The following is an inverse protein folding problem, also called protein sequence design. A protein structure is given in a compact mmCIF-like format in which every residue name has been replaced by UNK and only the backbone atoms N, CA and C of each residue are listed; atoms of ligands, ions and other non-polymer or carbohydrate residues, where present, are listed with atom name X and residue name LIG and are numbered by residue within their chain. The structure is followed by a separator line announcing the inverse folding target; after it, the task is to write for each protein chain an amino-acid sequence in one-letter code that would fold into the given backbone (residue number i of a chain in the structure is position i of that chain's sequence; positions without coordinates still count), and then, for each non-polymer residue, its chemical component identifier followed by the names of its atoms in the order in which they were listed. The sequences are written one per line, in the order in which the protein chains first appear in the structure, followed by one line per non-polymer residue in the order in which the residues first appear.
data_IF_221531055315
#
_entry.id   IF_221531055315
#
_cell.length_a   1.000
_cell.length_b   1.000
_cell.length_c   1.000
_cell.angle_alpha   90.00
_cell.angle_beta   90.00
_cell.angle_gamma   90.00
#
_symmetry.space_group_name_H-M   'P 1'
#
loop_
_entity.id
_entity.type
_entity.pdbx_description
1 polymer ?
#
# COMPACT_ATOMS: atom_id res chain seq x y z
N UNK A 1 -21.88 18.79 3.48
CA UNK A 1 -20.82 19.54 4.54
C UNK A 1 -20.97 19.52 5.71
N UNK A 2 -20.07 19.19 6.63
CA UNK A 2 -20.38 19.46 8.20
C UNK A 2 -19.78 21.61 8.44
N UNK A 3 -20.38 22.22 8.72
CA UNK A 3 -20.43 23.46 9.37
C UNK A 3 -19.79 23.71 10.45
N UNK A 4 -20.46 23.19 11.41
CA UNK A 4 -20.22 23.27 13.14
C UNK A 4 -19.98 21.55 13.28
N UNK A 5 -19.17 21.25 13.92
CA UNK A 5 -19.22 20.20 14.68
C UNK A 5 -18.55 20.27 16.60
N UNK A 6 -19.44 19.99 17.38
CA UNK A 6 -18.74 20.91 19.08
C UNK A 6 -18.28 21.86 19.15
N UNK A 7 -17.21 22.10 19.01
CA UNK A 7 -16.33 23.48 19.26
C UNK A 7 -15.87 24.09 18.15
N UNK A 8 -15.98 23.63 17.20
CA UNK A 8 -15.10 23.60 15.60
C UNK A 8 -16.45 24.10 14.34
N UNK A 9 -15.76 25.40 13.46
CA UNK A 9 -16.25 25.71 12.87
C UNK A 9 -15.49 25.36 11.45
N UNK A 10 -16.35 25.04 10.28
CA UNK A 10 -15.96 24.35 9.54
C UNK A 10 -16.31 25.68 7.75
N UNK A 11 -15.41 25.82 6.72
CA UNK A 11 -16.07 26.99 5.81
C UNK A 11 -15.01 25.87 4.43
N UNK A 12 -15.88 26.15 3.82
CA UNK A 12 -15.30 25.02 2.13
C UNK A 12 -15.46 25.65 1.35
N UNK A 13 -14.86 25.12 0.06
CA UNK A 13 -14.45 26.40 -1.01
C UNK A 13 -15.75 25.80 -2.27
N UNK A 14 -16.32 26.42 -3.23
CA UNK A 14 -17.26 26.03 -4.61
C UNK A 14 -16.95 24.63 -4.67
N UNK A 15 -15.70 23.80 -4.53
CA UNK A 15 -15.51 22.62 -5.00
C UNK A 15 -15.78 21.35 -3.98
N UNK A 16 -15.81 22.35 -2.50
CA UNK A 16 -15.81 21.60 -1.66
C UNK A 16 -15.34 21.17 -0.69
N UNK A 17 -13.56 21.11 -0.97
CA UNK A 17 -12.52 21.61 -0.30
C UNK A 17 -12.37 22.02 1.40
N UNK A 18 -12.13 21.76 2.09
CA UNK A 18 -11.90 22.67 3.49
C UNK A 18 -10.42 23.55 3.28
N UNK A 19 -11.37 24.79 3.50
CA UNK A 19 -10.36 26.17 3.37
C UNK A 19 -9.92 26.09 4.56
N UNK A 20 -10.96 26.69 5.88
CA UNK A 20 -10.59 27.13 6.87
C UNK A 20 -11.58 26.21 7.98
N UNK A 21 -10.68 26.26 9.49
CA UNK A 21 -11.45 25.57 10.34
C UNK A 21 -10.96 26.01 11.71
N UNK A 22 -11.82 26.80 12.63
CA UNK A 22 -11.61 27.44 13.33
C UNK A 22 -11.66 26.95 14.76
N UNK A 23 -11.69 26.90 15.71
CA UNK A 23 -11.35 25.75 17.27
C UNK A 23 -10.87 26.74 17.95
N UNK A 24 -11.05 26.97 19.22
CA UNK A 24 -10.71 27.13 20.93
C UNK A 24 -9.28 26.91 20.84
N UNK A 25 -8.25 26.26 19.85
CA UNK A 25 -6.87 26.57 19.73
C UNK A 25 -6.20 27.35 18.63
N UNK A 26 -7.26 27.86 17.67
CA UNK A 26 -7.16 28.63 16.87
C UNK A 26 -7.62 28.14 15.58
N UNK A 27 -7.49 29.33 14.47
CA UNK A 27 -7.94 28.88 13.45
C UNK A 27 -6.65 28.11 12.47
N UNK A 28 -6.84 27.22 12.06
CA UNK A 28 -6.42 26.26 10.67
C UNK A 28 -6.83 26.75 8.83
N UNK A 29 -5.60 26.89 8.30
CA UNK A 29 -6.63 27.77 7.01
C UNK A 29 -5.12 26.81 5.94
N UNK A 30 -6.14 26.55 5.22
CA UNK A 30 -5.98 25.13 4.31
C UNK A 30 -6.10 25.70 2.48
N UNK A 31 -4.71 25.20 1.61
CA UNK A 31 -4.79 25.69 0.20
C UNK A 31 -4.75 24.72 -0.11
N UNK A 32 -5.51 24.50 -1.88
CA UNK A 32 -5.58 23.45 -2.45
C UNK A 32 -5.24 23.91 -4.15
N UNK A 33 -4.32 23.08 -4.68
CA UNK A 33 -4.07 23.00 -5.79
C UNK A 33 -5.41 22.99 -6.69
N UNK A 34 -5.31 22.29 -7.94
CA UNK A 34 -6.86 22.39 -8.70
C UNK A 34 -6.82 20.51 -9.09
N UNK A 35 -5.86 19.83 -9.10
CA UNK A 35 -6.27 18.37 -8.48
C UNK A 35 -6.83 18.24 -7.41
N UNK A 36 -6.73 18.94 -6.30
CA UNK A 36 -7.70 18.59 -4.75
C UNK A 36 -6.60 18.38 -3.98
N UNK A 37 -5.00 18.92 -4.16
CA UNK A 37 -4.24 18.00 -3.41
C UNK A 37 -3.94 19.61 -2.36
N UNK A 38 -3.46 18.92 -1.23
CA UNK A 38 -3.46 20.19 -0.17
C UNK A 38 -1.94 20.67 -0.55
N UNK A 39 -1.57 21.54 -0.69
CA UNK A 39 -0.41 22.41 -0.98
C UNK A 39 -0.08 23.82 -0.10
N UNK A 40 -0.65 23.85 0.65
CA UNK A 40 -0.57 24.65 2.21
C UNK A 40 -1.45 24.54 3.61
N UNK A 41 -0.36 24.58 4.27
CA UNK A 41 -1.55 24.58 5.48
C UNK A 41 -0.75 25.66 6.68
N UNK A 42 -1.72 26.52 7.07
CA UNK A 42 -1.30 27.48 8.22
C UNK A 42 -1.82 27.88 9.52
N UNK A 43 -1.71 27.30 10.57
CA UNK A 43 -2.57 27.76 12.00
C UNK A 43 -1.65 29.14 12.37
N UNK A 44 -2.07 28.80 14.21
CA UNK A 44 -0.95 30.09 14.88
C UNK A 44 0.22 29.39 14.93
N UNK A 45 0.63 28.42 15.10
CA UNK A 45 2.23 27.66 15.53
C UNK A 45 2.85 27.55 14.26
N UNK A 46 2.60 27.29 13.29
CA UNK A 46 2.97 26.60 11.93
C UNK A 46 2.45 26.86 10.92
N UNK A 47 3.12 27.30 9.53
CA UNK A 47 3.31 26.90 8.15
C UNK A 47 3.88 25.92 7.66
N UNK A 48 2.51 25.05 7.04
CA UNK A 48 3.47 23.88 6.35
C UNK A 48 3.23 23.98 4.64
N UNK A 49 4.13 23.40 3.62
CA UNK A 49 3.86 23.38 2.30
C UNK A 49 4.09 22.14 1.98
N UNK A 50 3.80 21.74 0.70
CA UNK A 50 3.49 20.11 0.48
C UNK A 50 4.08 20.41 -0.79
N UNK A 51 4.54 19.12 -0.90
CA UNK A 51 4.86 18.74 -2.74
C UNK A 51 4.51 17.53 -3.53
N UNK A 52 3.93 17.16 -4.71
CA UNK A 52 3.60 16.20 -4.79
C UNK A 52 3.96 15.73 -6.10
N UNK A 53 4.51 14.65 -6.71
CA UNK A 53 4.96 13.78 -7.98
C UNK A 53 3.29 13.81 -8.26
N UNK A 54 3.76 13.34 -10.20
CA UNK A 54 2.67 12.93 -10.75
C UNK A 54 1.58 12.08 -10.45
N UNK A 55 1.54 11.43 -9.94
CA UNK A 55 0.54 10.13 -9.31
C UNK A 55 -0.17 10.70 -8.10
N UNK A 56 -0.03 12.01 -7.91
CA UNK A 56 -0.43 12.70 -6.67
C UNK A 56 0.12 12.36 -5.55
N UNK A 57 0.90 11.51 -5.17
CA UNK A 57 2.13 11.08 -3.90
C UNK A 57 2.45 11.97 -3.57
N UNK A 58 2.58 12.50 -2.27
CA UNK A 58 3.71 13.68 -1.32
C UNK A 58 4.87 13.32 -1.33
N UNK A 59 6.08 14.05 -1.66
CA UNK A 59 7.18 13.80 -2.25
C UNK A 59 8.05 14.55 -1.45
N UNK A 60 7.30 15.79 -0.60
CA UNK A 60 7.64 16.61 0.06
C UNK A 60 6.96 17.44 1.33
N UNK A 61 7.39 17.24 2.56
CA UNK A 61 6.79 18.60 3.49
C UNK A 61 7.74 19.61 4.06
N UNK A 62 7.61 20.56 3.79
CA UNK A 62 8.42 21.95 4.38
C UNK A 62 7.44 22.45 5.33
N UNK A 63 7.92 22.58 6.49
CA UNK A 63 7.22 23.26 7.98
C UNK A 63 7.94 23.94 8.52
N UNK A 64 7.42 25.10 8.91
CA UNK A 64 8.13 26.39 9.66
C UNK A 64 7.28 26.54 11.19
N UNK A 65 7.89 26.79 12.18
CA UNK A 65 7.20 27.32 13.43
C UNK A 65 7.49 28.30 13.66
N UNK A 66 6.35 28.89 14.54
CA UNK A 66 6.05 31.16 13.76
C UNK A 66 7.03 31.00 15.16
N UNK A 67 6.71 30.46 16.11
CA UNK A 67 7.60 31.06 17.48
C UNK A 67 9.39 30.52 17.53
N UNK A 68 9.43 30.04 17.11
CA UNK A 68 11.13 29.22 17.15
C UNK A 68 11.76 29.38 16.34
N UNK A 69 11.17 29.76 14.79
CA UNK A 69 11.78 29.46 13.95
C UNK A 69 12.17 28.28 13.35
N UNK A 70 12.07 27.78 13.69
CA UNK A 70 12.55 25.65 13.62
C UNK A 70 12.00 25.88 12.04
N UNK A 71 12.63 25.19 11.61
CA UNK A 71 12.37 24.68 10.16
C UNK A 71 12.53 23.21 10.00
N UNK A 72 11.28 22.28 9.42
CA UNK A 72 11.47 20.72 9.28
C UNK A 72 11.33 20.61 7.86
N UNK A 73 11.97 19.70 7.09
CA UNK A 73 11.76 19.46 5.44
C UNK A 73 12.08 17.91 5.76
N UNK A 74 10.79 17.53 5.22
CA UNK A 74 10.54 15.81 5.08
C UNK A 74 10.29 15.40 3.66
N UNK A 75 11.54 14.36 2.96
CA UNK A 75 11.24 13.97 1.80
C UNK A 75 10.85 12.53 1.99
N UNK A 76 9.49 12.19 0.66
CA UNK A 76 8.88 11.01 1.20
C UNK A 76 9.14 10.07 -0.36
N UNK A 77 9.72 8.93 -0.02
CA UNK A 77 9.75 8.20 -1.13
C UNK A 77 8.54 6.95 -1.29
N UNK A 78 8.79 6.54 -2.26
CA UNK A 78 6.91 5.39 -2.56
C UNK A 78 7.17 3.86 -3.38
N UNK A 79 6.47 2.98 -2.90
CA UNK A 79 6.89 2.01 -3.28
C UNK A 79 5.53 1.41 -3.60
N UNK A 80 5.06 1.55 -5.29
CA UNK A 80 3.33 1.68 -5.88
C UNK A 80 2.87 2.55 -4.68
N UNK A 81 1.80 2.14 -4.23
CA UNK A 81 0.88 2.81 -3.29
C UNK A 81 1.16 3.12 -1.70
N UNK A 82 2.12 2.29 -1.32
CA UNK A 82 2.93 2.28 0.26
C UNK A 82 4.10 3.03 0.21
N UNK A 83 4.35 4.02 1.53
CA UNK A 83 5.22 4.80 1.77
C UNK A 83 6.20 4.14 2.09
N UNK A 84 7.46 3.79 1.22
CA UNK A 84 8.65 3.47 1.22
C UNK A 84 10.03 4.18 2.49
N UNK A 85 9.38 5.22 2.74
CA UNK A 85 10.53 6.01 3.26
C UNK A 85 9.86 7.29 3.86
N UNK A 86 10.51 8.04 4.89
CA UNK A 86 10.33 9.23 5.31
C UNK A 86 12.38 9.59 5.27
N UNK A 87 12.47 10.81 5.42
CA UNK A 87 13.91 11.29 5.25
C UNK A 87 14.02 12.93 5.63
N UNK A 88 14.44 12.83 6.79
CA UNK A 88 14.83 14.47 7.42
C UNK A 88 16.31 14.59 6.97
N UNK A 89 16.66 15.71 7.60
CA UNK A 89 18.69 15.97 7.29
C UNK A 89 19.19 15.04 8.63
N UNK A 90 18.64 14.72 9.29
CA UNK A 90 19.23 13.36 10.64
C UNK A 90 19.02 12.21 10.45
N UNK A 91 17.78 12.13 9.51
CA UNK A 91 17.58 10.77 9.92
C UNK A 91 16.43 10.33 8.61
N UNK A 92 16.63 9.28 8.23
CA UNK A 92 15.66 8.13 7.20
C UNK A 92 14.98 6.53 8.00
N UNK A 93 13.86 6.94 7.72
CA UNK A 93 13.02 5.64 8.39
C UNK A 93 12.44 5.20 6.90
N UNK A 94 12.39 3.67 6.68
CA UNK A 94 12.44 3.01 5.55
C UNK A 94 10.93 2.11 6.38
N UNK A 95 10.04 2.06 5.77
CA UNK A 95 8.64 1.22 5.95
C UNK A 95 9.04 -0.05 4.94
N UNK A 96 8.29 -1.20 6.32
CA UNK A 96 8.11 -2.67 5.04
C UNK A 96 6.74 -3.13 6.05
N UNK A 97 5.82 -3.37 4.38
CA UNK A 97 4.58 -3.75 4.88
C UNK A 97 4.40 -5.16 4.49
N UNK A 98 3.27 -6.00 4.83
CA UNK A 98 3.13 -7.18 4.07
C UNK A 98 2.64 -7.52 2.49
N UNK A 99 2.50 -8.13 1.93
CA UNK A 99 3.32 -7.97 0.43
C UNK A 99 1.09 -7.98 0.22
N UNK A 100 1.38 -6.94 -1.25
CA UNK A 100 0.57 -6.50 -1.30
C UNK A 100 -0.84 -6.05 -0.46
N UNK A 101 -0.67 -4.85 0.34
CA UNK A 101 -1.45 -4.70 2.06
C UNK A 101 -0.81 -3.31 2.52
N UNK A 102 -1.55 -2.50 3.23
CA UNK A 102 -1.16 -1.48 3.67
C UNK A 102 -0.66 -1.68 5.23
N UNK A 103 -0.50 -2.93 5.83
CA UNK A 103 -0.58 -2.90 7.34
C UNK A 103 1.24 -3.11 7.13
N UNK A 104 1.51 -1.70 8.17
CA UNK A 104 3.25 -1.86 8.21
C UNK A 104 3.77 -2.82 9.27
N UNK A 105 4.55 -3.68 9.02
CA UNK A 105 5.55 -4.73 9.79
C UNK A 105 6.38 -4.58 10.22
N UNK A 106 7.74 -3.60 9.61
CA UNK A 106 8.63 -3.45 10.06
C UNK A 106 9.33 -2.05 9.79
N UNK A 107 9.68 -1.09 10.52
CA UNK A 107 10.58 0.21 10.01
C UNK A 107 11.83 -0.12 10.57
N UNK A 108 12.71 0.38 9.10
CA UNK A 108 14.34 0.20 9.69
C UNK A 108 14.91 1.83 9.44
N UNK A 109 15.74 1.97 10.40
CA UNK A 109 15.83 3.53 10.60
C UNK A 109 17.62 3.42 10.20
N UNK A 110 17.84 4.87 9.69
CA UNK A 110 19.14 5.13 9.08
C UNK A 110 19.46 6.78 10.03
N UNK A 111 20.78 6.83 10.70
CA UNK A 111 21.08 8.19 11.41
C UNK A 111 21.54 8.76 10.06
N UNK A 112 20.81 8.58 9.10
CA UNK A 112 21.64 10.22 8.13
C UNK A 112 20.06 10.10 6.91
N UNK A 113 20.38 11.13 6.46
CA UNK A 113 19.60 11.25 5.49
C UNK A 113 19.39 10.81 4.17
N UNK A 114 18.41 10.31 3.34
CA UNK A 114 18.71 9.85 2.26
C UNK A 114 19.56 10.53 0.92
N UNK A 115 20.35 9.58 0.35
CA UNK A 115 21.01 10.08 -0.70
C UNK A 115 20.23 9.98 -1.76
N UNK A 116 19.90 11.12 -2.07
CA UNK A 116 19.03 11.60 -3.61
C UNK A 116 20.16 11.19 -5.02
N UNK A 117 19.69 10.29 -5.79
CA UNK A 117 20.04 10.30 -7.17
C UNK A 117 20.21 12.06 -7.45
N UNK A 118 20.88 12.60 -8.15
CA UNK A 118 20.90 13.70 -9.17
C UNK A 118 20.78 13.19 -10.18
N UNK A 119 19.46 14.12 -10.61
CA UNK A 119 18.87 14.12 -12.39
C UNK A 119 19.52 15.43 -13.15
N UNK A 120 20.33 14.71 -14.04
CA UNK A 120 20.58 16.30 -14.79
C UNK A 120 19.44 16.93 -15.66
N UNK A 121 19.65 18.07 -15.87
CA UNK A 121 19.06 18.97 -16.23
C UNK A 121 18.94 18.30 -18.06
N UNK A 122 18.16 17.88 -18.52
CA UNK A 122 18.01 17.89 -20.00
C UNK A 122 17.32 19.33 -20.92
N UNK A 123 16.86 20.05 -20.11
CA UNK A 123 16.07 20.99 -21.07
C UNK A 123 17.06 21.53 -22.43
N UNK A 124 18.07 21.26 -22.37
CA UNK A 124 18.78 22.02 -23.00
C UNK A 124 19.71 21.04 -24.41
N UNK A 125 19.39 19.55 -23.80
CA UNK A 125 20.01 18.19 -24.54
C UNK A 125 18.96 17.09 -24.57
N UNK A 126 18.94 16.37 -25.91
CA UNK A 126 18.64 15.37 -26.19
C UNK A 126 18.97 14.07 -24.82
N UNK A 127 17.68 13.72 -23.92
CA UNK A 127 17.82 12.56 -23.15
C UNK A 127 18.46 11.39 -23.47
N UNK A 128 19.68 11.05 -22.65
CA UNK A 128 20.49 10.11 -22.96
C UNK A 128 20.66 9.03 -22.06
N UNK A 129 20.33 7.71 -22.22
CA UNK A 129 20.34 6.41 -21.02
C UNK A 129 21.77 6.15 -20.56
N UNK A 130 22.43 6.37 -21.45
CA UNK A 130 23.75 6.37 -21.57
C UNK A 130 24.61 7.72 -20.50
N UNK A 131 24.00 8.52 -20.75
CA UNK A 131 24.82 9.98 -20.18
C UNK A 131 23.69 10.12 -18.34
N UNK A 132 22.74 9.56 -18.37
CA UNK A 132 22.14 9.88 -16.93
C UNK A 132 22.70 9.06 -16.11
N UNK A 133 23.07 9.38 -14.76
CA UNK A 133 23.40 9.08 -13.77
C UNK A 133 22.37 7.69 -13.20
N UNK A 134 21.39 7.58 -13.27
CA UNK A 134 20.41 6.98 -12.75
C UNK A 134 20.81 5.05 -13.45
N UNK A 135 21.52 5.68 -14.70
CA UNK A 135 21.11 3.87 -14.84
C UNK A 135 22.62 3.49 -14.72
N UNK A 136 23.85 4.20 -14.58
CA UNK A 136 24.60 3.47 -14.09
C UNK A 136 25.28 3.54 -12.57
N UNK A 137 24.24 4.07 -11.27
CA UNK A 137 24.83 4.47 -10.49
C UNK A 137 24.05 2.72 -9.50
N UNK A 138 25.08 1.79 -9.84
CA UNK A 138 24.59 0.95 -8.40
C UNK A 138 25.06 1.30 -7.19
N UNK A 139 24.04 1.60 -6.51
CA UNK A 139 24.09 1.93 -4.65
C UNK A 139 23.90 0.03 -4.51
N UNK A 140 25.00 -0.25 -3.58
CA UNK A 140 24.93 -0.67 -2.50
C UNK A 140 24.34 -0.81 -1.27
N UNK A 141 23.85 -1.81 -0.77
CA UNK A 141 22.76 -1.59 0.24
C UNK A 141 23.88 -1.65 1.32
N UNK A 142 23.39 -0.54 2.24
CA UNK A 142 23.97 -0.01 3.97
C UNK A 142 23.20 -1.04 4.59
N UNK A 143 23.55 -1.46 5.83
CA UNK A 143 22.80 -1.69 6.76
C UNK A 143 22.60 -1.05 7.85
N UNK A 144 21.25 -1.03 8.38
CA UNK A 144 20.63 -0.33 8.89
C UNK A 144 21.39 0.02 10.27
N UNK A 145 20.75 0.89 11.28
CA UNK A 145 21.37 1.36 12.74
C UNK A 145 19.91 0.74 13.17
N UNK A 146 19.30 0.95 13.38
CA UNK A 146 18.16 0.82 13.87
C UNK A 146 17.28 -0.37 13.27
N UNK A 147 16.12 -0.96 14.06
CA UNK A 147 15.16 -1.71 13.64
C UNK A 147 14.32 -2.01 14.47
N UNK A 148 12.61 -2.01 14.12
CA UNK A 148 11.61 -1.67 14.89
C UNK A 148 10.27 -2.69 14.39
N UNK A 149 9.85 -3.30 14.56
CA UNK A 149 8.57 -4.49 14.57
C UNK A 149 7.20 -4.00 15.25
N UNK A 150 6.39 -3.44 13.96
CA UNK A 150 4.83 -3.33 14.49
C UNK A 150 4.25 -4.37 14.60
N UNK A 151 3.13 -4.16 15.55
CA UNK A 151 2.56 -4.80 16.37
C UNK A 151 1.08 -4.54 16.09
N UNK A 152 0.07 -4.59 15.09
CA UNK A 152 -1.12 -3.76 14.62
C UNK A 152 -2.40 -4.67 15.53
N UNK A 153 -3.33 -4.07 15.06
CA UNK A 153 -4.52 -4.52 15.48
C UNK A 153 -5.15 -5.82 14.53
N UNK A 154 -6.57 -5.78 14.44
CA UNK A 154 -7.12 -6.74 13.44
C UNK A 154 -7.59 -5.48 11.95
N UNK A 155 -7.46 -4.67 12.19
CA UNK A 155 -7.18 -3.50 10.54
C UNK A 155 -6.00 -2.81 10.46
N UNK A 156 -5.03 -3.33 11.02
CA UNK A 156 -3.62 -3.39 10.80
C UNK A 156 -2.96 -1.74 11.38
N UNK A 157 -4.27 -1.15 12.30
CA UNK A 157 -3.35 0.18 12.89
C UNK A 157 -3.00 -0.34 14.08
N UNK A 158 -1.28 0.37 13.98
CA UNK A 158 0.04 0.09 14.56
C UNK A 158 -0.77 0.30 16.07
N UNK A 159 -0.01 -0.15 16.95
CA UNK A 159 -1.28 -0.06 18.66
C UNK A 159 0.90 -0.18 19.37
N UNK A 160 1.56 -1.25 19.08
CA UNK A 160 2.93 -1.23 19.84
C UNK A 160 3.92 -1.42 18.54
N UNK A 161 5.36 -0.72 18.77
CA UNK A 161 6.62 -1.32 18.22
C UNK A 161 7.60 -1.77 19.23
N UNK A 162 8.21 -2.98 18.96
CA UNK A 162 9.18 -3.52 19.66
C UNK A 162 10.47 -3.28 18.70
N UNK A 163 11.64 -3.45 19.86
CA UNK A 163 12.74 -3.60 18.80
C UNK A 163 13.35 -5.25 19.31
N UNK A 164 14.68 -5.14 18.07
CA UNK A 164 15.29 -6.46 18.42
C UNK A 164 15.08 -7.79 19.19
N UNK A 165 15.30 -6.78 20.36
CA UNK A 165 14.94 -7.64 21.76
C UNK A 165 13.72 -8.27 22.01
N UNK A 166 12.71 -8.04 21.22
CA UNK A 166 11.32 -7.60 21.89
C UNK A 166 10.84 -6.82 22.98
N UNK A 167 11.32 -6.01 23.04
CA UNK A 167 11.03 -4.93 24.67
C UNK A 167 10.45 -3.93 23.51
N UNK A 168 9.00 -3.15 24.62
CA UNK A 168 8.23 -2.36 23.62
C UNK A 168 9.01 -0.92 23.78
N UNK A 169 9.57 -0.06 22.21
CA UNK A 169 9.45 1.13 22.89
C UNK A 169 8.50 2.20 22.12
N UNK A 170 7.06 1.58 21.81
CA UNK A 170 6.23 2.53 21.43
C UNK A 170 5.22 2.28 21.03
N UNK A 171 4.22 2.76 22.31
CA UNK A 171 2.41 1.91 22.34
C UNK A 171 1.77 3.31 22.36
N UNK A 172 0.70 3.37 21.41
CA UNK A 172 -0.52 3.81 21.01
C UNK A 172 -1.85 3.19 21.95
N UNK A 173 -2.89 4.19 21.97
CA UNK A 173 -4.59 4.05 22.57
C UNK A 173 -5.07 4.93 21.53
N UNK A 174 -5.90 4.68 21.09
CA UNK A 174 -6.99 5.38 19.68
C UNK A 174 -8.42 5.27 19.76
N UNK A 175 -8.85 6.26 19.53
CA UNK A 175 -10.59 6.28 19.84
C UNK A 175 -10.78 5.57 18.27
N UNK A 176 -12.21 5.16 18.43
CA UNK A 176 -12.85 4.36 17.04
C UNK A 176 -12.56 5.05 15.76
N UNK A 177 -12.55 6.14 15.89
CA UNK A 177 -12.46 7.14 14.34
C UNK A 177 -11.00 7.08 14.22
N UNK A 178 -9.65 6.94 14.91
CA UNK A 178 -8.31 7.02 14.62
C UNK A 178 -7.65 8.16 15.45
N UNK A 179 -8.28 8.81 16.35
CA UNK A 179 -8.06 9.90 16.76
C UNK A 179 -6.95 9.49 18.07
N UNK A 180 -5.77 9.71 18.21
CA UNK A 180 -4.32 9.73 19.23
C UNK A 180 -4.97 9.86 20.67
N UNK A 181 -5.71 8.85 21.53
CA UNK A 181 -5.71 9.33 22.77
C UNK A 181 -4.31 9.80 23.44
N UNK A 182 -3.40 8.47 23.73
CA UNK A 182 -2.19 8.81 24.32
C UNK A 182 -1.00 8.01 23.58
N UNK A 183 0.05 8.51 22.94
CA UNK A 183 1.20 7.40 22.67
C UNK A 183 2.50 7.68 23.53
N UNK A 184 2.88 6.82 24.17
CA UNK A 184 4.22 6.49 25.04
C UNK A 184 5.06 5.92 24.79
N UNK A 185 6.05 6.45 24.41
CA UNK A 185 7.41 6.34 23.94
C UNK A 185 8.37 5.97 25.36
N UNK A 186 8.81 4.32 25.17
CA UNK A 186 10.43 3.80 26.69
C UNK A 186 10.97 4.21 25.99
N UNK A 187 12.02 4.97 26.86
CA UNK A 187 13.33 4.72 26.88
C UNK A 187 13.66 3.98 27.85
N UNK A 188 14.99 3.53 26.71
CA UNK A 188 15.64 1.74 27.54
C UNK A 188 15.58 2.31 28.95
N UNK A 189 15.18 0.98 29.76
CA UNK A 189 15.63 0.46 30.74
C UNK A 189 15.11 0.79 31.90
N UNK A 190 13.87 1.31 32.48
CA UNK A 190 12.83 0.96 33.87
C UNK A 190 12.70 -0.34 33.49
N UNK A 191 13.24 -1.48 33.95
CA UNK A 191 12.46 -3.08 34.35
C UNK A 191 12.54 -3.11 35.71
N UNK A 192 11.60 -3.18 36.72
CA UNK A 192 11.53 -3.57 37.96
C UNK A 192 11.63 -2.71 38.89
N UNK A 193 10.68 -2.21 39.78
CA UNK A 193 10.99 -1.56 40.93
C UNK A 193 11.81 -3.01 41.88
N UNK A 194 11.58 -3.63 41.74
CA UNK A 194 12.06 -4.47 42.47
C UNK A 194 13.77 -4.80 42.82
N UNK A 195 14.05 -4.28 41.18
CA UNK A 195 15.91 -4.75 41.19
C UNK A 195 16.67 -3.04 41.80
N UNK A 196 16.32 -2.23 41.80
CA UNK A 196 16.58 -1.13 41.92
C UNK A 196 17.25 -0.71 43.63
N UNK A 197 16.99 -1.87 44.17
CA UNK A 197 17.88 -2.22 46.01
C UNK A 197 18.72 -2.75 45.66
N UNK A 198 19.87 -3.40 44.31
CA UNK A 198 21.16 -3.72 44.57
C UNK A 198 21.74 -3.10 43.84
N UNK A 199 22.64 -2.43 44.67
CA UNK A 199 23.70 -0.88 44.49
C UNK A 199 24.62 -1.36 43.34
N UNK A 200 24.63 -1.77 42.41
CA UNK A 200 25.55 -2.34 41.15
C UNK A 200 25.54 -1.37 39.98
N UNK A 201 25.50 0.06 40.26
CA UNK A 201 25.70 0.90 39.03
C UNK A 201 26.74 0.13 37.63
N UNK A 202 26.10 -0.33 36.45
CA UNK A 202 26.92 0.43 35.22
C UNK A 202 26.14 0.80 34.68
N UNK A 203 26.97 2.35 34.07
CA UNK A 203 27.07 3.39 33.78
C UNK A 203 26.08 3.12 32.38
N UNK A 204 24.44 3.04 32.25
CA UNK A 204 23.94 3.09 30.69
C UNK A 204 24.04 4.17 30.29
N UNK A 205 25.31 4.30 29.16
CA UNK A 205 25.46 5.36 28.25
C UNK A 205 23.95 5.56 27.43
N UNK A 206 23.22 6.28 27.51
CA UNK A 206 22.21 6.92 26.86
C UNK A 206 21.41 7.42 27.50
N UNK A 207 21.49 9.05 27.40
CA UNK A 207 20.48 9.80 28.11
C UNK A 207 19.93 10.63 26.42
N UNK A 208 19.47 9.69 25.52
CA UNK A 208 19.09 10.12 23.91
C UNK A 208 17.79 9.73 23.78
N UNK A 209 17.08 9.40 24.56
CA UNK A 209 15.66 8.74 23.94
C UNK A 209 14.48 9.81 24.20
N UNK A 210 14.59 10.43 25.48
CA UNK A 210 13.86 11.73 26.35
C UNK A 210 13.04 12.67 25.24
N UNK A 211 13.65 13.13 24.03
CA UNK A 211 12.99 13.59 22.78
C UNK A 211 12.81 13.15 21.47
N UNK A 212 13.45 11.85 21.25
CA UNK A 212 14.17 11.31 19.77
C UNK A 212 13.21 11.62 19.05
N UNK A 213 13.21 11.91 17.88
CA UNK A 213 12.75 12.58 16.62
C UNK A 213 12.49 10.78 15.58
N UNK A 214 13.41 10.30 16.28
CA UNK A 214 13.52 8.85 15.91
C UNK A 214 12.49 8.10 16.43
N UNK A 215 12.56 8.07 17.36
CA UNK A 215 11.27 6.89 17.87
C UNK A 215 9.49 7.34 17.53
N UNK A 216 9.62 8.48 16.93
CA UNK A 216 8.26 8.52 16.84
C UNK A 216 7.77 7.44 15.35
N UNK A 217 5.74 7.47 15.82
CA UNK A 217 5.56 7.10 14.50
C UNK A 217 3.97 7.64 14.04
N UNK A 218 4.35 7.75 13.06
CA UNK A 218 2.86 8.92 11.89
C UNK A 218 2.25 7.68 11.15
N UNK A 219 2.36 6.44 11.79
CA UNK A 219 1.53 5.61 10.35
C UNK A 219 0.26 5.74 11.85
N UNK A 220 -0.77 5.53 10.81
CA UNK A 220 -2.15 5.62 11.70
C UNK A 220 -2.74 4.32 10.54
N UNK A 221 -4.32 4.79 10.52
CA UNK A 221 -4.83 3.54 10.18
C UNK A 221 -4.39 3.12 8.26
N UNK A 222 -4.57 2.13 7.98
CA UNK A 222 -4.04 1.93 6.85
C UNK A 222 -3.94 2.50 5.63
N UNK A 223 -3.28 3.12 4.99
CA UNK A 223 -2.67 4.27 3.82
C UNK A 223 -2.64 5.54 4.55
N UNK A 224 -2.60 5.93 6.04
CA UNK A 224 -2.54 6.98 6.45
C UNK A 224 -1.45 7.25 7.26
N UNK A 225 -1.19 8.58 7.16
CA UNK A 225 0.21 9.54 7.82
C UNK A 225 -0.29 10.64 8.66
N UNK A 226 0.09 10.43 9.91
CA UNK A 226 -0.01 12.01 10.23
C UNK A 226 0.16 12.69 10.46
N UNK A 227 0.22 14.11 9.96
CA UNK A 227 0.70 15.79 10.13
C UNK A 227 0.13 16.46 11.24
N UNK A 228 1.00 16.72 12.32
CA UNK A 228 0.89 17.21 13.09
C UNK A 228 0.55 18.76 12.99
N UNK A 229 1.30 19.09 11.84
CA UNK A 229 0.82 20.85 11.23
C UNK A 229 -0.46 21.11 11.27
N UNK A 230 -1.39 20.03 10.85
CA UNK A 230 -2.82 19.90 10.47
C UNK A 230 -3.74 19.21 11.66
N UNK A 231 -3.02 18.28 12.36
CA UNK A 231 -3.95 17.18 13.31
C UNK A 231 -4.99 16.85 12.07
N UNK A 232 -4.57 16.39 10.98
CA UNK A 232 -5.69 15.59 9.62
C UNK A 232 -4.06 14.87 9.43
N UNK A 233 -5.05 13.28 9.38
CA UNK A 233 -4.23 12.33 8.39
C UNK A 233 -4.14 12.22 6.58
N UNK A 234 -3.30 12.40 6.12
CA UNK A 234 -2.73 11.60 4.78
C UNK A 234 -3.14 10.95 4.43
N UNK A 235 -4.07 10.95 3.53
CA UNK A 235 -4.84 9.76 3.16
C UNK A 235 -4.39 9.08 1.35
N UNK A 236 -3.36 9.35 1.12
CA UNK A 236 -3.39 9.51 -0.61
C UNK A 236 -3.60 10.35 -1.45
N UNK A 237 -4.83 10.25 -1.39
CA UNK A 237 -5.96 11.10 -2.72
C UNK A 237 -6.76 11.91 -1.71
N UNK A 238 -6.74 11.85 -0.35
CA UNK A 238 -7.36 12.72 0.71
C UNK A 238 -6.83 13.11 1.73
N UNK A 239 -7.15 14.16 2.74
CA UNK A 239 -7.47 14.14 4.08
C UNK A 239 -8.30 13.97 4.75
N UNK A 240 -7.99 13.15 6.13
CA UNK A 240 -8.90 12.43 7.29
C UNK A 240 -8.78 13.25 8.31
N UNK A 241 -9.75 13.65 8.92
CA UNK A 241 -10.21 14.65 9.93
C UNK A 241 -10.33 13.27 11.20
N UNK A 242 -9.61 12.54 12.21
CA UNK A 242 -10.28 11.95 13.03
C UNK A 242 -11.17 12.33 14.00
N UNK A 243 -10.90 13.30 14.29
CA UNK A 243 -11.95 14.63 15.74
C UNK A 243 -13.80 14.22 14.62
N UNK A 244 -13.98 14.32 13.30
CA UNK A 244 -15.02 14.49 12.90
C UNK A 244 -15.29 13.28 12.23
N UNK A 245 -14.22 12.38 12.00
CA UNK A 245 -14.54 10.64 12.00
C UNK A 245 -14.52 10.88 9.78
N UNK A 246 -14.17 11.96 9.06
CA UNK A 246 -14.23 11.82 7.89
C UNK A 246 -13.19 12.62 6.92
N UNK A 247 -13.39 12.90 5.84
CA UNK A 247 -12.57 13.51 4.86
C UNK A 247 -12.82 14.96 4.72
N UNK A 248 -11.82 15.89 4.58
CA UNK A 248 -11.89 17.50 4.19
C UNK A 248 -12.21 17.71 3.14
N UNK A 249 -12.03 16.82 2.09
CA UNK A 249 -12.23 17.06 0.51
C UNK A 249 -13.13 15.81 -0.18
N UNK A 250 -14.07 16.62 -0.67
CA UNK A 250 -14.95 15.26 -2.13
C UNK A 250 -13.94 14.42 -2.57
N UNK A 251 -14.22 13.51 -2.33
CA UNK A 251 -13.96 12.44 -3.02
C UNK A 251 -13.61 12.30 -4.64
N UNK A 252 -12.24 12.40 -4.86
CA UNK A 252 -12.17 12.48 -6.17
C UNK A 252 -12.75 11.38 -7.82
N UNK A 253 -13.09 10.45 -7.28
CA UNK A 253 -13.85 9.66 -8.22
C UNK A 253 -15.31 9.92 -7.95
N UNK A 254 -15.88 10.77 -7.31
CA UNK A 254 -17.11 11.31 -7.07
C UNK A 254 -18.59 10.17 -6.42
N UNK A 255 -19.46 9.79 -7.50
CA UNK A 255 -20.76 9.15 -6.75
C UNK A 255 -20.33 7.57 -6.96
N UNK A 256 -18.65 7.58 -7.65
CA UNK A 256 -18.57 5.89 -7.80
C UNK A 256 -17.58 5.61 -6.78
N UNK A 257 -17.53 6.94 -5.75
CA UNK A 257 -16.54 6.50 -4.06
C UNK A 257 -18.22 6.30 -3.38
N UNK A 258 -19.17 6.44 -3.47
CA UNK A 258 -20.73 6.26 -2.51
C UNK A 258 -21.35 7.85 -2.49
N UNK A 259 -22.30 7.32 -1.85
CA UNK A 259 -23.06 8.52 -2.17
C UNK A 259 -22.99 9.59 -1.25
N UNK A 260 -22.42 9.73 0.01
CA UNK A 260 -21.64 10.59 0.49
C UNK A 260 -20.11 10.91 0.12
N UNK A 261 -19.90 11.97 -0.28
CA UNK A 261 -18.44 11.82 -0.65
C UNK A 261 -17.09 12.52 0.20
N UNK A 262 -17.86 12.22 1.80
CA UNK A 262 -16.52 13.04 2.63
C UNK A 262 -16.85 11.41 2.93
N UNK A 263 -17.04 10.86 3.64
CA UNK A 263 -17.33 9.50 4.02
C UNK A 263 -15.46 8.71 4.09
N UNK A 264 -15.31 8.47 5.07
CA UNK A 264 -14.24 7.82 5.37
C UNK A 264 -14.65 5.68 5.42
N UNK A 265 -15.03 5.25 5.85
CA UNK A 265 -15.93 4.13 5.92
C UNK A 265 -16.83 4.14 6.73
N UNK A 266 -17.91 2.89 6.30
CA UNK A 266 -19.29 2.26 6.72
C UNK A 266 -19.14 2.44 8.12
N UNK A 267 -17.88 1.88 9.18
CA UNK A 267 -17.55 1.33 10.14
C UNK A 267 -16.44 1.28 10.05
N UNK A 268 -15.63 2.18 10.82
CA UNK A 268 -14.25 2.24 11.69
C UNK A 268 -13.84 1.29 12.26
N UNK A 269 -14.49 -0.03 13.30
CA UNK A 269 -13.91 -1.20 13.26
C UNK A 269 -13.83 -2.45 12.39
N UNK A 270 -13.94 -2.33 11.58
CA UNK A 270 -14.47 -3.17 10.12
C UNK A 270 -13.79 -2.93 8.83
N UNK A 271 -13.52 -1.40 8.20
CA UNK A 271 -13.41 -1.02 6.88
C UNK A 271 -12.32 -0.41 7.38
N UNK A 272 -11.88 -0.36 5.91
CA UNK A 272 -10.20 0.28 5.68
C UNK A 272 -10.47 1.33 4.62
N UNK A 273 -10.12 2.15 4.17
CA UNK A 273 -10.02 3.11 3.22
C UNK A 273 -8.58 3.51 2.89
N UNK A 274 -7.29 2.57 2.43
CA UNK A 274 -6.33 3.03 2.14
C UNK A 274 -5.44 3.85 1.00
N UNK A 275 -6.79 4.11 0.40
CA UNK A 275 -6.54 4.95 -0.73
C UNK A 275 -7.08 6.09 -0.82
N UNK A 276 -7.97 5.98 0.39
CA UNK A 276 -8.92 7.53 -0.05
C UNK A 276 -9.71 7.40 -0.46
N UNK A 277 -10.07 6.62 -1.56
CA UNK A 277 -11.59 6.58 -2.35
C UNK A 277 -11.93 5.60 -2.39
N UNK A 278 -13.07 5.15 -0.61
CA UNK A 278 -13.66 4.20 -0.59
C UNK A 278 -14.44 3.86 -2.02
N UNK A 279 -13.80 2.58 -2.35
CA UNK A 279 -14.72 1.98 -3.20
C UNK A 279 -15.90 0.81 -2.26
N UNK A 280 -17.50 1.72 -2.02
CA UNK A 280 -17.97 0.64 -1.56
C UNK A 280 -18.75 -0.60 -2.79
N UNK A 281 -19.06 -1.85 -2.40
CA UNK A 281 -19.20 -2.48 -3.48
C UNK A 281 -20.67 -3.07 -3.09
N UNK A 282 -21.49 -1.98 -3.10
CA UNK A 282 -22.91 -3.29 -4.23
C UNK A 282 -22.22 -3.42 -5.29
N UNK A 283 -21.56 -2.60 -6.12
CA UNK A 283 -21.40 -2.74 -7.39
C UNK A 283 -20.27 -3.71 -7.40
N UNK A 284 -19.18 -3.65 -6.76
CA UNK A 284 -18.69 -4.76 -6.94
C UNK A 284 -18.53 -6.07 -6.10
N UNK A 285 -19.78 -6.34 -5.63
CA UNK A 285 -20.40 -8.10 -5.68
C UNK A 285 -20.82 -8.03 -6.71
N UNK A 286 -21.58 -7.33 -7.68
CA UNK A 286 -21.43 -7.27 -8.99
C UNK A 286 -20.99 -8.12 -10.03
N UNK A 287 -19.63 -7.32 -9.83
CA UNK A 287 -18.36 -7.29 -10.59
C UNK A 287 -17.66 -8.34 -10.50
N UNK A 288 -18.02 -8.59 -9.17
CA UNK A 288 -16.92 -9.88 -8.63
C UNK A 288 -18.07 -11.32 -9.17
N UNK A 289 -19.06 -11.40 -8.83
CA UNK A 289 -19.47 -11.96 -9.10
C UNK A 289 -19.76 -12.33 -10.81
N UNK A 290 -19.52 -11.40 -11.59
CA UNK A 290 -19.79 -11.52 -13.15
C UNK A 290 -17.64 -11.91 -13.25
N UNK A 291 -16.92 -11.48 -12.80
CA UNK A 291 -15.72 -12.38 -12.90
C UNK A 291 -15.59 -13.26 -12.21
N UNK A 292 -15.95 -13.61 -11.26
CA UNK A 292 -16.14 -15.03 -10.94
C UNK A 292 -16.97 -16.16 -11.71
N UNK A 293 -18.18 -15.40 -12.67
CA UNK A 293 -18.50 -16.37 -13.20
C UNK A 293 -17.84 -16.84 -14.68
N UNK A 294 -17.31 -15.79 -14.95
CA UNK A 294 -15.89 -16.09 -16.41
C UNK A 294 -15.01 -16.67 -15.72
N UNK A 295 -13.99 -16.53 -14.38
CA UNK A 295 -13.64 -17.63 -14.16
C UNK A 295 -13.79 -18.92 -13.69
N UNK A 296 -15.20 -19.38 -13.16
CA UNK A 296 -15.89 -20.55 -13.12
C UNK A 296 -16.09 -21.31 -14.59
N UNK A 297 -16.17 -20.17 -15.22
CA UNK A 297 -16.58 -20.71 -16.69
C UNK A 297 -15.62 -21.27 -17.22
N UNK A 298 -13.90 -20.68 -17.60
CA UNK A 298 -12.78 -21.33 -17.61
C UNK A 298 -12.11 -22.48 -16.85
N UNK A 299 -12.62 -22.39 -15.73
CA UNK A 299 -12.24 -23.54 -14.87
C UNK A 299 -12.77 -24.81 -15.82
N UNK A 300 -14.49 -24.30 -16.16
CA UNK A 300 -14.79 -25.67 -16.31
C UNK A 300 -14.68 -26.16 -17.55
N UNK A 301 -14.23 -25.22 -18.62
CA UNK A 301 -13.79 -25.60 -19.85
C UNK A 301 -12.65 -26.61 -19.55
N UNK A 302 -11.28 -26.15 -18.64
CA UNK A 302 -10.37 -26.83 -18.51
C UNK A 302 -11.05 -28.05 -17.84
N UNK A 303 -11.92 -28.69 -16.68
CA UNK A 303 -12.29 -29.52 -16.10
C UNK A 303 -13.01 -30.43 -16.86
N UNK A 304 -13.60 -30.36 -18.05
CA UNK A 304 -14.26 -30.64 -18.73
C UNK A 304 -13.35 -31.50 -19.80
N UNK A 305 -12.24 -31.21 -19.68
CA UNK A 305 -11.19 -31.54 -20.43
C UNK A 305 -10.67 -32.83 -19.96
N UNK A 306 -10.72 -33.03 -18.94
CA UNK A 306 -10.02 -34.00 -17.96
C UNK A 306 -11.74 -35.40 -18.15
N UNK A 307 -12.27 -35.31 -18.19
CA UNK A 307 -13.23 -36.37 -18.96
C UNK A 307 -12.79 -37.31 -19.65
N UNK A 308 -12.80 -38.74 -19.28
CA UNK A 308 -12.15 -39.87 -19.78
C UNK A 308 -12.78 -39.18 -21.44
N UNK A 309 -14.15 -39.29 -21.80
CA UNK A 309 -14.89 -38.92 -23.31
C UNK A 309 -15.12 -37.55 -23.63
N UNK A 310 -14.23 -36.63 -23.03
CA UNK A 310 -14.49 -35.80 -23.02
C UNK A 310 -14.13 -35.28 -25.10
N UNK A 311 -15.11 -34.71 -25.52
CA UNK A 311 -14.99 -33.87 -27.08
C UNK A 311 -14.07 -32.95 -27.34
N UNK A 312 -13.71 -32.39 -26.31
CA UNK A 312 -12.36 -31.49 -26.21
C UNK A 312 -11.21 -31.77 -25.65
N UNK A 313 -10.40 -31.95 -26.20
CA UNK A 313 -8.87 -31.74 -24.80
C UNK A 313 -8.08 -31.15 -25.47
N UNK A 314 -7.37 -30.37 -24.35
CA UNK A 314 -6.05 -28.87 -24.21
C UNK A 314 -5.34 -29.57 -23.04
N UNK A 315 -4.41 -29.02 -23.48
CA UNK A 315 -2.85 -29.02 -22.93
C UNK A 315 -2.96 -28.70 -21.59
N UNK A 316 -2.48 -29.33 -20.31
CA UNK A 316 -2.93 -29.32 -19.03
C UNK A 316 -4.46 -29.65 -18.31
N UNK A 317 -4.83 -29.90 -19.23
CA UNK A 317 -6.33 -30.99 -18.99
C UNK A 317 -6.16 -32.19 -18.96
N UNK A 318 -5.67 -32.56 -17.65
CA UNK A 318 -5.79 -33.97 -17.14
C UNK A 318 -6.93 -35.11 -17.52
N UNK A 319 -7.04 -35.60 -19.14
CA UNK A 319 -7.35 -36.87 -19.74
C UNK A 319 -7.41 -37.15 -20.76
N UNK A 320 -7.09 -37.92 -21.82
CA UNK A 320 -7.30 -38.03 -23.14
C UNK A 320 -6.31 -37.94 -23.71
N UNK A 321 -5.60 -38.75 -24.68
CA UNK A 321 -5.19 -39.20 -25.75
C UNK A 321 -3.66 -38.66 -25.90
N UNK A 322 -2.88 -37.93 -25.17
CA UNK A 322 -1.29 -37.29 -24.88
C UNK A 322 -0.47 -38.83 -24.30
N UNK A 323 0.11 -39.50 -24.86
CA UNK A 323 1.16 -40.15 -23.73
C UNK A 323 2.10 -39.42 -23.28
N UNK A 324 2.25 -39.52 -22.37
CA UNK A 324 3.36 -38.74 -21.70
C UNK A 324 4.11 -39.90 -21.13
N UNK A 325 5.32 -40.03 -21.94
CA UNK A 325 6.59 -40.89 -22.03
C UNK A 325 7.86 -40.31 -20.55
N UNK A 326 7.50 -41.36 -19.66
CA UNK A 326 8.46 -41.00 -18.46
C UNK A 326 9.91 -40.95 -18.99
N UNK A 327 9.72 -41.65 -19.97
CA UNK A 327 11.41 -42.11 -20.34
C UNK A 327 12.46 -40.98 -21.12
N UNK A 328 11.33 -40.07 -21.95
CA UNK A 328 11.77 -38.92 -22.46
C UNK A 328 11.05 -37.17 -22.24
N UNK A 329 10.38 -37.38 -21.34
CA UNK A 329 9.65 -35.60 -20.76
C UNK A 329 8.77 -35.20 -21.73
N UNK A 330 8.57 -35.99 -22.76
CA UNK A 330 8.17 -35.64 -24.55
C UNK A 330 6.42 -36.32 -24.12
N UNK A 331 5.59 -35.04 -24.67
CA UNK A 331 3.82 -35.40 -25.02
C UNK A 331 4.12 -35.61 -26.09
N UNK A 332 3.64 -36.99 -26.91
CA UNK A 332 3.51 -38.09 -27.80
C UNK A 332 1.50 -38.39 -27.79
N UNK A 333 1.20 -37.59 -29.15
CA UNK A 333 -0.18 -38.16 -29.57
C UNK A 333 -0.42 -37.84 -30.52
N UNK A 334 -1.45 -38.25 -31.28
CA UNK A 334 -2.26 -37.98 -33.01
C UNK A 334 -3.06 -36.56 -32.40
N UNK A 335 -2.72 -35.52 -33.04
CA UNK A 335 -3.74 -34.25 -32.69
C UNK A 335 -2.60 -33.00 -31.27
N UNK A 336 -1.65 -33.84 -31.03
CA UNK A 336 -0.77 -33.05 -29.84
C UNK A 336 -0.32 -31.79 -29.82
N UNK A 337 -0.31 -31.11 -31.28
CA UNK A 337 0.14 -29.49 -31.26
C UNK A 337 -1.37 -29.30 -31.90
N UNK A 338 -2.00 -29.94 -31.50
CA UNK A 338 -4.22 -28.91 -31.38
C UNK A 338 -4.28 -28.53 -30.02
N UNK A 339 -4.14 -29.41 -29.29
CA UNK A 339 -4.12 -29.56 -28.04
C UNK A 339 -3.15 -28.41 -27.30
N UNK A 340 -2.39 -28.19 -27.69
CA UNK A 340 -1.20 -27.26 -27.04
C UNK A 340 -1.28 -25.80 -27.68
N UNK A 341 -1.87 -25.62 -28.75
CA UNK A 341 -2.73 -24.51 -29.14
C UNK A 341 -4.36 -23.63 -28.24
N UNK A 342 -4.97 -24.84 -28.44
CA UNK A 342 -5.93 -24.52 -27.54
C UNK A 342 -5.74 -24.38 -25.94
N UNK A 343 -4.49 -24.49 -25.35
CA UNK A 343 -4.38 -24.49 -23.96
C UNK A 343 -3.36 -23.24 -24.20
N UNK A 344 -2.93 -22.69 -24.38
CA UNK A 344 -2.78 -21.74 -25.09
C UNK A 344 -3.27 -20.34 -24.94
N UNK A 345 -4.64 -20.96 -25.99
CA UNK A 345 -5.78 -19.99 -25.81
C UNK A 345 -6.41 -20.15 -24.75
N UNK A 346 -6.72 -20.89 -24.20
CA UNK A 346 -7.03 -21.06 -22.22
C UNK A 346 -6.49 -20.13 -21.51
N UNK A 347 -4.77 -20.21 -21.51
CA UNK A 347 -4.23 -19.68 -20.65
C UNK A 347 -3.91 -17.94 -20.67
N UNK A 348 -4.35 -17.67 -22.20
CA UNK A 348 -4.20 -16.33 -22.45
C UNK A 348 -5.59 -15.75 -22.45
N UNK A 349 -7.20 -16.54 -22.34
CA UNK A 349 -8.10 -15.73 -21.79
C UNK A 349 -8.10 -15.86 -19.91
N UNK A 350 -7.68 -16.57 -19.59
CA UNK A 350 -7.39 -16.70 -17.65
C UNK A 350 -6.50 -15.81 -17.49
N UNK A 351 -5.58 -15.68 -18.26
CA UNK A 351 -4.25 -14.19 -18.07
C UNK A 351 -5.03 -12.82 -18.15
N UNK A 352 -6.02 -12.80 -19.50
CA UNK A 352 -6.48 -11.79 -19.79
C UNK A 352 -7.68 -11.42 -19.30
N UNK A 353 -8.34 -12.65 -18.34
CA UNK A 353 -9.43 -12.02 -17.37
C UNK A 353 -8.72 -11.92 -15.81
N UNK A 354 -7.87 -12.73 -15.71
CA UNK A 354 -6.94 -11.71 -14.46
C UNK A 354 -6.98 -10.49 -14.41
N UNK A 355 -6.07 -9.85 -15.59
CA UNK A 355 -5.47 -8.16 -16.01
C UNK A 355 -6.66 -7.56 -15.82
N UNK A 356 -7.50 -8.24 -16.37
CA UNK A 356 -9.51 -7.46 -16.18
C UNK A 356 -9.82 -7.31 -14.81
N UNK A 357 -9.28 -8.15 -13.14
CA UNK A 357 -9.60 -8.01 -12.42
C UNK A 357 -8.57 -7.29 -11.71
N UNK A 358 -7.32 -6.86 -11.69
CA UNK A 358 -5.94 -6.31 -11.68
C UNK A 358 -6.60 -4.60 -11.40
N UNK A 359 -7.06 -4.49 -13.12
CA UNK A 359 -7.44 -3.43 -13.64
C UNK A 359 -8.89 -2.57 -13.14
N UNK A 360 -9.97 -3.51 -12.29
CA UNK A 360 -11.33 -3.31 -12.03
C UNK A 360 -10.47 -2.36 -10.66
N UNK A 361 -11.00 -1.43 -10.89
CA UNK A 361 -10.17 -0.60 -9.89
C UNK A 361 -11.91 -0.32 -8.77
N UNK A 362 -13.13 -0.95 -8.86
CA UNK A 362 -14.65 -0.67 -8.37
C UNK A 362 -13.87 -2.66 -7.53
N UNK A 363 -13.39 -2.93 -7.70
CA UNK A 363 -13.09 -4.54 -6.75
C UNK A 363 -11.99 -4.15 -5.73
N UNK A 364 -12.48 -4.41 -4.52
CA UNK A 364 -11.78 -4.71 -3.35
C UNK A 364 -10.57 -5.11 -3.34
N UNK A 365 -9.42 -5.03 -2.78
CA UNK A 365 -8.56 -5.59 -2.45
C UNK A 365 -8.36 -7.77 -2.22
N UNK A 366 -9.07 -7.79 -1.06
CA UNK A 366 -9.80 -8.51 -0.80
C UNK A 366 -10.35 -9.81 -1.73
N UNK A 367 -11.17 -8.94 -2.33
CA UNK A 367 -12.22 -9.51 -3.51
C UNK A 367 -10.73 -9.84 -5.05
N UNK A 368 -9.84 -9.50 -4.87
CA UNK A 368 -8.81 -9.53 -6.36
C UNK A 368 -8.81 -10.48 -5.74
N UNK A 369 -7.57 -10.96 -4.36
CA UNK A 369 -7.06 -11.70 -3.73
C UNK A 369 -8.01 -13.32 -3.70
N UNK A 370 -9.47 -12.78 -3.73
CA UNK A 370 -10.09 -14.39 -3.62
C UNK A 370 -10.52 -14.99 -5.25
N UNK A 371 -10.32 -14.32 -5.90
CA UNK A 371 -10.62 -14.58 -7.53
C UNK A 371 -9.49 -14.86 -8.21
N UNK A 372 -8.07 -14.50 -7.59
CA UNK A 372 -6.61 -15.24 -7.74
C UNK A 372 -6.39 -16.06 -7.42
N UNK A 373 -6.99 -16.67 -6.03
CA UNK A 373 -7.37 -18.01 -5.63
C UNK A 373 -8.26 -18.56 -6.24
N UNK A 374 -8.67 -18.82 -6.92
CA UNK A 374 -9.77 -19.67 -7.57
C UNK A 374 -8.68 -19.77 -9.10
N UNK A 375 -8.41 -18.73 -9.77
CA UNK A 375 -7.98 -18.81 -11.00
C UNK A 375 -6.03 -19.37 -10.95
N UNK A 376 -5.33 -18.65 -10.24
CA UNK A 376 -4.42 -19.16 -10.06
C UNK A 376 -3.69 -20.43 -10.23
N UNK A 377 -3.97 -21.73 -9.15
CA UNK A 377 -3.74 -23.35 -9.37
C UNK A 377 -4.11 -23.48 -11.13
N UNK A 378 -5.21 -23.04 -11.72
CA UNK A 378 -5.56 -23.76 -13.02
C UNK A 378 -4.51 -22.86 -14.15
N UNK A 379 -4.01 -21.37 -13.53
CA UNK A 379 -3.08 -20.61 -14.54
C UNK A 379 -1.76 -21.54 -14.75
N UNK A 380 -1.05 -22.02 -13.46
CA UNK A 380 -0.36 -23.04 -13.12
C UNK A 380 -0.02 -23.69 -13.75
N UNK A 381 -1.16 -24.89 -13.52
CA UNK A 381 -1.36 -26.06 -14.20
C UNK A 381 -1.13 -25.70 -15.66
N UNK A 382 -1.76 -25.01 -16.57
CA UNK A 382 -1.55 -24.78 -17.72
C UNK A 382 0.14 -24.27 -18.17
N UNK A 383 0.62 -23.61 -17.49
CA UNK A 383 1.94 -22.94 -17.66
C UNK A 383 3.13 -24.00 -17.63
N UNK A 384 2.45 -24.56 -16.17
CA UNK A 384 3.94 -26.24 -16.32
C UNK A 384 3.51 -27.34 -17.70
N UNK A 385 2.15 -27.48 -18.02
CA UNK A 385 1.80 -28.13 -18.88
C UNK A 385 2.49 -27.72 -20.57
N UNK A 386 2.24 -26.33 -20.50
CA UNK A 386 2.82 -26.08 -22.14
C UNK A 386 4.23 -25.69 -21.83
N UNK A 387 5.26 -25.75 -20.87
CA UNK A 387 6.24 -25.68 -20.71
C UNK A 387 7.29 -27.14 -21.66
N UNK A 388 5.96 -28.11 -20.90
CA UNK A 388 6.55 -29.67 -21.86
C UNK A 388 6.92 -29.37 -23.13
N UNK A 389 8.05 -30.05 -23.37
CA UNK A 389 8.59 -30.34 -24.82
C UNK A 389 7.13 -31.42 -25.96
N UNK A 390 7.04 -31.20 -26.84
CA UNK A 390 5.81 -31.85 -27.48
C UNK A 390 6.71 -32.60 -28.70
N UNK A 391 6.37 -33.46 -28.81
CA UNK A 391 6.96 -34.22 -30.55
C UNK A 391 5.70 -34.85 -30.98
N UNK A 392 5.38 -34.38 -32.43
CA UNK A 392 4.39 -34.86 -32.96
C UNK A 392 4.78 -36.29 -34.08
N UNK A 393 3.63 -37.45 -33.49
CA UNK A 393 3.92 -38.10 -34.22
C UNK A 393 3.40 -38.07 -35.61
N UNK A 394 3.86 -38.42 -36.93
CA UNK A 394 3.29 -38.33 -38.11
C UNK A 394 2.16 -39.49 -37.87
N UNK A 395 0.90 -39.00 -38.48
CA UNK A 395 -0.01 -40.33 -38.92
C UNK A 395 0.67 -41.44 -39.66
N UNK A 396 0.68 -42.59 -39.59
CA UNK A 396 0.72 -43.64 -40.07
C UNK A 396 -0.35 -43.77 -41.01
N UNK A 397 -0.65 -43.83 -42.14
CA UNK A 397 -0.87 -43.88 -43.08
C UNK A 397 -1.65 -45.67 -42.83
N UNK A 398 -2.85 -46.07 -42.36
CA UNK A 398 -3.31 -47.43 -42.44
C UNK A 398 -3.09 -48.07 -43.59
N UNK A 399 -2.26 -48.97 -44.51
CA UNK A 399 -2.45 -49.72 -45.47
C UNK A 399 -3.23 -50.83 -45.16
#
# INVERSE_FOLDING_TARGET
MVKEYLDQQYQYDAYGQLVRQKSNQGDLNLEWDVYGRMIKSRNSQFTAEYRYDALGRRIQKHSKHHHTGDEHNIIYGWDGDTLAYESTEHATKHYIYEKDSFVPMLQAVYQSSIELHQTLDWTDKPYSIYRDPIWKTIKKSKGFDDVWFYHCDHLGTPQEMTDHSGAIIWKAQYKAWGELVSAKQRFARAQDESYARSGKSEKAKSSFFENSEIISNNIRFQGQYFDEETGLHYNRYRYYSPYVGRFVSKDPIGLLGGNNSYQYASSSTGWIDPLGLMTQCEKSQKIYNEKLKEIKHLIAIHDYTNRPNAKLKIAGGVSGSIGYTKATGILVGPGAGDHVEKGKGLLTSFKKTMKSVDNAFSLCVKDKAKLHMYADPYIKKLEEALAMPVRIQPTGKRI
#
